data_IF_467800782421
#
_entry.id   IF_467800782421
#
_cell.length_a   1.000
_cell.length_b   1.000
_cell.length_c   1.000
_cell.angle_alpha   90.00
_cell.angle_beta   90.00
_cell.angle_gamma   90.00
#
_symmetry.space_group_name_H-M   'P 1'
#
loop_
_entity.id
_entity.type
_entity.pdbx_description
1 polymer ?
#
# COMPACT_ATOMS: atom_id res chain seq x y z
N UNK A 1 -31.97 -23.97 -16.63
CA UNK A 1 -30.99 -23.03 -16.09
C UNK A 1 -29.32 -23.82 -16.42
N UNK A 2 -28.64 -23.52 -17.33
CA UNK A 2 -27.36 -24.07 -17.56
C UNK A 2 -26.26 -23.38 -16.54
N UNK A 3 -25.29 -24.40 -16.70
CA UNK A 3 -24.35 -23.72 -15.55
C UNK A 3 -23.64 -22.39 -16.06
N UNK A 4 -23.59 -21.80 -17.52
CA UNK A 4 -23.22 -20.78 -17.54
C UNK A 4 -24.62 -19.76 -16.80
N UNK A 5 -25.35 -19.66 -16.56
CA UNK A 5 -26.14 -18.92 -16.18
C UNK A 5 -26.17 -18.90 -14.89
N UNK A 6 -25.77 -19.41 -14.23
CA UNK A 6 -25.19 -19.94 -12.40
C UNK A 6 -24.28 -18.89 -12.54
N UNK A 7 -23.04 -19.23 -13.41
CA UNK A 7 -21.81 -18.29 -13.25
C UNK A 7 -22.19 -16.78 -13.43
N UNK A 8 -22.93 -16.64 -14.49
CA UNK A 8 -23.33 -15.08 -14.79
C UNK A 8 -24.00 -14.18 -13.81
N UNK A 9 -24.53 -15.20 -12.76
CA UNK A 9 -25.13 -14.60 -11.92
C UNK A 9 -24.56 -14.51 -10.23
N UNK A 10 -23.77 -15.37 -9.95
CA UNK A 10 -22.53 -15.25 -8.62
C UNK A 10 -21.15 -14.22 -9.28
N UNK A 11 -20.98 -14.35 -10.52
CA UNK A 11 -19.71 -13.82 -10.79
C UNK A 11 -19.86 -12.36 -11.30
N UNK A 12 -19.43 -11.15 -10.98
CA UNK A 12 -19.05 -9.98 -11.76
C UNK A 12 -18.44 -9.83 -12.92
N UNK A 13 -19.40 -10.55 -14.41
CA UNK A 13 -19.14 -10.74 -15.12
C UNK A 13 -18.79 -9.64 -16.25
N UNK A 14 -19.29 -8.53 -15.93
CA UNK A 14 -18.82 -7.05 -16.06
C UNK A 14 -17.54 -6.29 -15.90
N UNK A 15 -17.08 -6.66 -14.59
CA UNK A 15 -15.62 -6.58 -14.03
C UNK A 15 -14.83 -6.94 -14.92
N UNK A 16 -14.98 -8.50 -14.25
CA UNK A 16 -14.05 -9.35 -15.29
C UNK A 16 -13.88 -9.47 -17.17
N UNK A 17 -14.88 -8.92 -18.07
CA UNK A 17 -15.07 -8.23 -18.79
C UNK A 17 -14.21 -7.26 -19.56
N UNK A 18 -14.30 -6.25 -17.96
CA UNK A 18 -13.15 -4.44 -18.45
C UNK A 18 -11.81 -5.12 -17.89
N UNK A 19 -11.72 -6.10 -16.67
CA UNK A 19 -10.18 -6.31 -16.79
C UNK A 19 -9.88 -7.30 -17.41
N UNK A 20 -10.24 -7.80 -18.33
CA UNK A 20 -9.51 -8.84 -19.65
C UNK A 20 -9.17 -8.27 -20.91
N UNK A 21 -10.16 -7.15 -21.35
CA UNK A 21 -9.87 -5.79 -22.07
C UNK A 21 -8.90 -5.40 -21.35
N UNK A 22 -8.58 -4.63 -20.22
CA UNK A 22 -6.84 -3.70 -19.63
C UNK A 22 -5.54 -4.88 -19.95
N UNK A 23 -5.84 -6.06 -19.57
CA UNK A 23 -5.00 -7.35 -19.59
C UNK A 23 -4.86 -7.60 -21.13
N UNK A 24 -5.56 -7.49 -21.99
CA UNK A 24 -5.56 -7.85 -23.47
C UNK A 24 -5.15 -6.34 -24.08
N UNK A 25 -5.31 -5.71 -24.10
CA UNK A 25 -4.48 -4.07 -24.78
C UNK A 25 -2.80 -4.16 -23.66
N UNK A 26 -2.51 -4.38 -22.43
CA UNK A 26 -1.37 -4.54 -21.87
C UNK A 26 -0.28 -5.62 -21.75
N UNK A 27 -1.06 -6.79 -23.54
CA UNK A 27 -0.22 -7.70 -23.56
C UNK A 27 0.15 -8.78 -22.59
N UNK A 28 -1.17 -8.87 -22.13
CA UNK A 28 -1.80 -10.33 -21.73
C UNK A 28 -1.29 -10.98 -20.05
N UNK A 29 0.42 -10.31 -19.97
CA UNK A 29 0.77 -10.42 -18.53
C UNK A 29 0.14 -9.67 -17.74
N UNK A 30 -0.54 -10.07 -16.68
CA UNK A 30 -1.69 -9.53 -15.60
C UNK A 30 -0.32 -8.30 -14.85
N UNK A 31 0.98 -8.49 -15.47
CA UNK A 31 2.00 -6.95 -15.27
C UNK A 31 1.63 -5.39 -15.10
N UNK A 32 1.05 -5.29 -14.54
CA UNK A 32 0.51 -3.95 -13.80
C UNK A 32 1.56 -2.76 -14.59
N UNK A 33 1.62 -1.54 -14.80
CA UNK A 33 2.62 -1.10 -15.91
C UNK A 33 3.56 -0.27 -14.69
N UNK A 34 4.89 -0.65 -15.10
CA UNK A 34 5.87 0.12 -13.78
C UNK A 34 5.68 1.24 -13.65
N UNK A 35 5.15 1.59 -12.51
CA UNK A 35 5.58 2.80 -12.41
C UNK A 35 6.66 3.91 -11.47
N UNK A 36 7.05 4.96 -12.75
CA UNK A 36 8.26 5.10 -12.17
C UNK A 36 8.43 5.82 -10.81
N UNK A 37 10.02 5.99 -10.17
CA UNK A 37 10.55 6.94 -10.10
C UNK A 37 10.08 8.21 -9.85
N UNK A 38 9.40 9.23 -8.89
CA UNK A 38 8.67 10.64 -8.90
C UNK A 38 7.81 10.84 -7.33
N UNK A 39 7.70 12.13 -7.55
CA UNK A 39 6.43 12.56 -7.07
C UNK A 39 4.93 11.62 -6.98
N UNK A 40 4.41 11.24 -5.65
CA UNK A 40 3.06 10.97 -5.97
C UNK A 40 2.38 11.81 -4.87
N UNK A 41 0.92 12.20 -5.16
CA UNK A 41 0.05 12.83 -3.84
C UNK A 41 -0.80 11.38 -3.94
N UNK A 42 -0.70 10.79 -2.76
CA UNK A 42 -1.62 9.81 -1.89
C UNK A 42 -2.40 9.38 -1.09
N UNK A 43 -3.10 8.44 -1.51
CA UNK A 43 -3.72 8.10 0.19
C UNK A 43 -3.44 6.86 0.21
N UNK A 44 -3.07 6.28 1.82
CA UNK A 44 -2.60 5.30 2.34
C UNK A 44 -3.92 4.45 2.27
N UNK A 45 -4.18 3.41 1.78
CA UNK A 45 -5.39 2.59 1.80
C UNK A 45 -5.28 1.61 2.75
N UNK A 46 -3.81 1.19 2.85
CA UNK A 46 -3.56 -0.46 4.05
C UNK A 46 -2.42 -0.31 4.76
N UNK A 47 -2.16 -0.59 6.08
CA UNK A 47 -1.36 -0.39 6.72
C UNK A 47 -1.49 -2.06 7.77
N UNK A 48 -0.69 -3.49 7.47
CA UNK A 48 -0.89 -3.78 8.33
C UNK A 48 0.19 -4.57 8.61
N UNK A 49 -0.01 -5.55 9.58
CA UNK A 49 1.47 -6.69 9.83
C UNK A 49 0.98 -7.56 9.54
N UNK A 50 1.63 -8.84 8.35
CA UNK A 50 1.90 -9.91 8.10
C UNK A 50 2.63 -10.91 8.19
N UNK A 51 2.41 -12.06 7.75
CA UNK A 51 3.72 -13.18 7.37
C UNK A 51 4.28 -12.58 6.05
N UNK A 52 5.47 -12.70 5.91
CA UNK A 52 6.26 -12.67 4.24
C UNK A 52 6.09 -13.97 3.94
N UNK A 53 6.16 -14.13 2.59
CA UNK A 53 6.60 -15.40 1.99
C UNK A 53 7.13 -16.70 2.60
N UNK A 54 8.02 -16.21 3.52
CA UNK A 54 9.21 -16.77 4.33
C UNK A 54 8.95 -16.80 5.44
N UNK A 55 7.66 -16.72 5.83
CA UNK A 55 7.16 -16.71 7.43
C UNK A 55 7.79 -15.79 8.82
N UNK A 56 8.66 -14.70 8.15
CA UNK A 56 8.99 -13.77 8.76
C UNK A 56 8.03 -12.49 8.94
N UNK A 57 7.80 -12.18 10.03
CA UNK A 57 7.44 -10.30 10.51
C UNK A 57 7.07 -10.16 9.53
N UNK A 58 6.31 -8.92 8.65
CA UNK A 58 6.70 -8.23 7.95
C UNK A 58 5.37 -6.97 7.60
N UNK A 59 6.14 -5.68 7.85
CA UNK A 59 5.34 -4.49 7.80
C UNK A 59 5.07 -4.22 5.80
N UNK A 60 3.04 -3.94 5.83
CA UNK A 60 2.92 -3.89 4.62
C UNK A 60 1.90 -2.38 4.23
N UNK A 61 2.61 -1.92 3.65
CA UNK A 61 1.45 -0.51 3.48
C UNK A 61 1.36 -0.46 2.36
N UNK A 62 0.11 0.37 1.34
CA UNK A 62 -0.29 0.48 0.81
C UNK A 62 -0.89 1.89 -0.21
N UNK A 63 0.11 2.41 -1.43
CA UNK A 63 -0.42 3.57 -1.10
C UNK A 63 -1.34 4.34 -2.57
N UNK A 64 -2.41 4.69 -2.75
CA UNK A 64 -3.30 4.50 -3.85
C UNK A 64 -2.91 6.43 -4.34
N UNK A 65 -2.07 6.22 -5.70
CA UNK A 65 -2.35 7.68 -6.42
C UNK A 65 -3.57 8.44 -6.28
N UNK A 66 -3.61 9.35 -6.23
CA UNK A 66 -4.72 10.09 -6.25
C UNK A 66 -5.22 10.90 -7.69
N UNK A 67 -4.00 11.23 -8.09
CA UNK A 67 -3.45 12.45 -9.57
C UNK A 67 -3.23 12.16 -10.48
N UNK A 68 -2.92 12.40 -11.78
CA UNK A 68 -2.01 12.20 -12.71
C UNK A 68 -2.36 10.86 -13.43
N UNK A 69 -0.81 10.80 -14.76
CA UNK A 69 -0.79 9.77 -15.55
C UNK A 69 -1.56 8.13 -14.83
N UNK A 70 -1.01 8.15 -13.54
CA UNK A 70 -1.11 6.78 -12.80
C UNK A 70 -2.28 6.89 -11.41
N UNK A 71 -3.06 7.71 -11.69
CA UNK A 71 -4.27 7.83 -10.82
C UNK A 71 -4.93 6.27 -10.68
N UNK A 72 -5.08 6.33 -9.46
CA UNK A 72 -6.36 4.78 -9.10
C UNK A 72 -5.33 3.63 -8.90
N UNK A 73 -3.56 3.51 -9.04
CA UNK A 73 -2.45 2.89 -8.90
C UNK A 73 -1.73 2.55 -7.83
N UNK A 74 -2.01 1.70 -7.07
CA UNK A 74 -0.99 1.22 -6.07
C UNK A 74 0.44 1.45 -6.06
N UNK A 75 1.19 1.68 -5.21
CA UNK A 75 2.28 1.80 -4.72
C UNK A 75 2.18 0.85 -3.70
N UNK A 76 3.27 0.30 -3.28
CA UNK A 76 3.49 -0.90 -2.57
C UNK A 76 4.73 -0.72 -1.51
N UNK A 77 4.51 -1.11 -0.18
CA UNK A 77 6.02 -0.90 0.67
C UNK A 77 5.77 -1.70 1.74
N UNK A 78 6.73 -3.04 1.48
CA UNK A 78 6.82 -4.40 2.01
C UNK A 78 8.21 -4.30 3.11
N UNK A 79 8.77 -4.28 4.42
CA UNK A 79 9.28 -4.65 5.30
C UNK A 79 9.33 -5.54 6.08
N UNK A 80 10.39 -6.66 5.80
CA UNK A 80 10.68 -7.60 7.11
C UNK A 80 11.23 -7.01 7.81
N UNK A 81 10.42 -7.35 9.18
CA UNK A 81 11.34 -6.60 10.63
C UNK A 81 11.51 -7.37 12.03
N UNK A 82 12.68 -8.23 11.07
CA UNK A 82 13.34 -9.09 12.29
C UNK A 82 14.44 -8.76 12.74
N UNK A 83 14.38 -7.39 12.67
CA UNK A 83 15.72 -6.79 13.24
C UNK A 83 15.69 -5.37 13.55
N UNK A 84 16.53 -4.89 15.01
CA UNK A 84 16.06 -3.36 15.33
C UNK A 84 16.42 -2.25 14.16
N UNK A 85 17.15 -2.74 13.40
CA UNK A 85 17.08 -1.40 12.49
C UNK A 85 16.17 -1.34 11.44
N UNK A 86 15.47 -2.25 10.78
CA UNK A 86 14.59 -2.59 10.23
C UNK A 86 12.92 -2.02 10.42
N UNK A 87 12.85 -2.81 12.19
CA UNK A 87 12.08 -1.66 12.72
C UNK A 87 12.11 -0.26 13.17
N UNK A 88 13.12 -0.01 13.23
CA UNK A 88 13.70 1.46 13.31
C UNK A 88 13.27 2.12 12.10
N UNK A 89 13.35 1.71 11.19
CA UNK A 89 13.23 1.91 9.90
C UNK A 89 11.70 2.41 9.38
N UNK A 90 10.96 1.38 10.07
CA UNK A 90 9.30 1.72 9.60
C UNK A 90 8.58 2.33 10.97
N UNK A 91 9.36 2.59 12.20
CA UNK A 91 8.91 3.41 13.28
C UNK A 91 9.54 4.93 12.88
N UNK A 92 10.61 5.02 11.66
CA UNK A 92 10.75 6.58 11.02
C UNK A 92 9.48 6.91 10.43
N UNK A 93 9.08 5.96 9.37
CA UNK A 93 8.36 5.96 8.79
C UNK A 93 6.43 6.74 9.22
N UNK A 94 6.49 5.49 9.87
CA UNK A 94 5.27 5.45 10.92
C UNK A 94 4.72 7.02 11.19
N UNK A 95 6.03 7.38 12.04
CA UNK A 95 6.15 8.63 13.28
C UNK A 95 5.92 10.12 11.83
N UNK A 96 6.71 9.75 10.41
CA UNK A 96 6.24 10.88 9.11
C UNK A 96 4.89 10.76 9.09
N UNK A 97 3.90 10.06 9.18
CA UNK A 97 2.68 10.27 8.67
C UNK A 97 1.89 11.21 9.34
N UNK A 98 2.64 11.53 10.65
CA UNK A 98 2.03 12.81 11.47
C UNK A 98 0.75 12.26 12.47
N UNK A 99 0.65 11.00 11.80
CA UNK A 99 -1.25 10.85 12.98
C UNK A 99 -1.64 10.49 14.17
N UNK A 100 -0.09 10.22 14.46
CA UNK A 100 -0.09 10.19 16.14
C UNK A 100 0.67 10.24 16.93
N UNK A 101 0.79 11.10 18.09
CA UNK A 101 2.08 11.92 18.97
C UNK A 101 3.08 10.80 19.40
N UNK A 102 3.52 9.07 19.29
CA UNK A 102 4.01 8.78 19.81
C UNK A 102 4.02 7.21 18.67
N UNK A 103 4.80 6.64 18.64
CA UNK A 103 5.46 5.25 17.89
C UNK A 103 6.39 4.62 18.61
N UNK A 104 6.38 3.68 19.13
CA UNK A 104 6.95 2.59 19.31
C UNK A 104 6.65 1.37 19.60
N UNK A 105 7.78 0.51 18.98
CA UNK A 105 8.04 -0.99 19.33
C UNK A 105 8.20 -1.66 20.48
N UNK A 106 7.45 -2.75 21.03
CA UNK A 106 7.29 -3.95 22.87
C UNK A 106 7.34 -4.47 21.85
N UNK A 107 6.64 -4.90 21.25
CA UNK A 107 5.93 -6.45 20.76
C UNK A 107 5.40 -6.68 19.54
N UNK A 108 5.23 -7.43 18.88
CA UNK A 108 4.43 -7.22 17.54
C UNK A 108 3.06 -7.37 17.56
N UNK A 109 2.47 -7.61 18.94
CA UNK A 109 0.57 -7.86 19.18
C UNK A 109 0.56 -6.03 19.03
N UNK A 110 1.32 -5.76 20.44
CA UNK A 110 1.17 -3.89 20.35
C UNK A 110 1.52 -3.38 19.39
N UNK A 111 2.66 -3.57 18.53
CA UNK A 111 3.00 -2.86 17.42
C UNK A 111 1.76 -2.65 16.21
N UNK A 112 1.06 -4.13 16.11
CA UNK A 112 -0.10 -4.32 14.90
C UNK A 112 -1.13 -3.43 15.28
N UNK A 113 -1.24 -3.23 16.76
CA UNK A 113 -2.62 -2.50 17.42
C UNK A 113 -1.76 -0.59 17.21
N UNK A 114 -0.80 -0.16 17.52
CA UNK A 114 -0.52 0.91 17.16
C UNK A 114 -0.39 1.00 15.31
N UNK A 115 -0.09 0.18 14.65
CA UNK A 115 -0.67 0.33 12.83
C UNK A 115 -2.05 0.48 13.05
N UNK A 116 -3.13 -0.25 13.56
CA UNK A 116 -4.57 -0.12 13.47
C UNK A 116 -4.40 1.59 13.66
N UNK A 117 -3.89 1.84 15.07
CA UNK A 117 -4.95 3.00 15.73
C UNK A 117 -4.08 4.19 14.76
N UNK A 118 -3.06 4.14 14.05
CA UNK A 118 -2.52 4.62 13.01
C UNK A 118 -3.14 5.21 12.00
N UNK A 119 -3.84 3.87 10.99
CA UNK A 119 -4.86 4.20 10.33
C UNK A 119 -6.03 4.51 10.70
N UNK A 120 -6.33 4.45 11.62
CA UNK A 120 -7.66 4.68 12.27
C UNK A 120 -7.64 6.44 11.89
N UNK A 121 -6.64 6.76 13.23
CA UNK A 121 -6.27 8.50 12.56
C UNK A 121 -6.39 9.22 11.56
N UNK A 122 -5.31 8.22 10.29
CA UNK A 122 -5.30 8.72 8.97
C UNK A 122 -6.82 8.95 8.58
N UNK A 123 -7.66 7.71 8.77
CA UNK A 123 -9.20 7.50 7.92
C UNK A 123 -9.98 8.63 8.70
N UNK A 124 -10.10 9.00 9.81
CA UNK A 124 -10.48 10.21 10.79
C UNK A 124 -10.64 11.36 9.94
N UNK A 125 -9.33 11.80 10.23
CA UNK A 125 -8.83 13.48 9.58
C UNK A 125 -8.75 13.12 8.53
N UNK A 126 -9.03 12.25 7.27
CA UNK A 126 -8.92 12.03 6.09
C UNK A 126 -7.51 12.75 4.96
N UNK A 127 -6.40 11.97 5.85
CA UNK A 127 -5.22 12.43 5.72
C UNK A 127 -4.72 11.96 4.21
N UNK A 128 -3.92 12.95 3.19
CA UNK A 128 -3.24 12.65 1.94
C UNK A 128 -1.77 13.22 1.91
N UNK A 129 -0.89 12.51 1.18
CA UNK A 129 0.37 12.25 1.22
C UNK A 129 0.76 12.97 0.06
N UNK A 130 1.60 13.80 0.20
CA UNK A 130 2.60 14.19 -0.94
C UNK A 130 4.06 13.45 -0.78
N UNK A 131 4.16 12.39 -1.36
CA UNK A 131 5.58 11.22 -1.45
C UNK A 131 6.54 11.54 -2.49
N UNK A 132 7.98 11.28 -2.05
CA UNK A 132 8.57 11.32 -3.03
C UNK A 132 9.00 9.62 -2.99
N UNK A 133 8.91 8.69 -4.10
CA UNK A 133 8.99 7.51 -4.84
C UNK A 133 10.25 7.42 -5.43
N UNK A 134 11.47 6.58 -4.58
CA UNK A 134 13.12 6.53 -5.39
C UNK A 134 13.04 4.72 -5.23
N UNK A 135 13.98 4.56 -5.48
CA UNK A 135 14.73 3.14 -6.21
C UNK A 135 16.05 3.22 -5.37
N UNK A 136 16.46 1.95 -4.43
CA UNK A 136 17.87 2.24 -3.60
C UNK A 136 18.88 1.53 -4.39
N UNK A 137 19.82 1.79 -4.45
CA UNK A 137 20.70 0.38 -5.31
C UNK A 137 20.54 -0.83 -5.36
N UNK A 138 19.60 -1.01 -5.02
CA UNK A 138 19.33 -2.70 -4.74
C UNK A 138 17.73 -2.96 -5.99
N UNK A 139 17.46 -1.81 -6.35
CA UNK A 139 16.33 -1.49 -6.97
C UNK A 139 14.92 -1.70 -5.99
N UNK A 140 15.16 -2.05 -4.81
CA UNK A 140 13.96 -1.65 -3.95
C UNK A 140 13.24 -0.46 -3.89
N UNK A 141 11.50 -0.23 -3.88
CA UNK A 141 11.25 1.03 -3.40
C UNK A 141 11.29 1.75 -2.05
N UNK A 142 11.67 2.51 -2.00
CA UNK A 142 11.59 3.85 -0.95
C UNK A 142 11.01 5.35 -1.06
N UNK A 143 10.28 5.39 -0.25
CA UNK A 143 9.27 5.90 -0.15
C UNK A 143 9.49 7.54 1.13
N UNK A 144 9.41 8.51 0.82
CA UNK A 144 9.49 9.67 1.62
C UNK A 144 8.48 10.61 1.39
N UNK A 145 7.70 10.27 3.01
CA UNK A 145 6.55 11.71 2.98
C UNK A 145 7.09 13.17 3.09
N UNK A 146 7.00 13.72 2.06
CA UNK A 146 7.25 15.26 1.88
C UNK A 146 6.40 16.34 2.40
N UNK A 147 5.44 15.89 2.61
CA UNK A 147 3.78 16.41 2.65
C UNK A 147 3.00 16.00 3.14
N UNK A 148 2.06 16.87 4.35
CA UNK A 148 0.50 16.18 4.88
C UNK A 148 -0.36 16.76 4.64
N UNK A 149 -1.37 16.33 4.09
CA UNK A 149 -2.70 17.42 3.49
C UNK A 149 -3.82 16.83 4.80
N UNK A 150 -5.14 17.18 4.82
CA UNK A 150 -5.93 17.08 5.42
C UNK A 150 -6.95 17.33 4.37
N UNK A 151 -8.00 16.78 4.26
CA UNK A 151 -9.09 16.54 2.87
C UNK A 151 -10.33 16.82 3.57
#
# INVERSE_FOLDING_TARGET
>A
MSVFDKWNKAIDVEGLAKDTKEVEANGGTGEYAEIPVGTYEIKIEKMELKESSKGDPMFSAWFRILHGEYENQLLFMNAVITQGFQIGNVNRFLRSLDAVDEVEFKDYAQYNDLIMDIMEAIDEAGLEYLIEFKKNKKDFPVYTIKEVYES
#
